data_IF_963057019422
#
_entry.id   IF_963057019422
#
_cell.length_a   1.000
_cell.length_b   1.000
_cell.length_c   1.000
_cell.angle_alpha   90.00
_cell.angle_beta   90.00
_cell.angle_gamma   90.00
#
_symmetry.space_group_name_H-M   'P 1'
#
loop_
_entity.id
_entity.type
_entity.pdbx_description
1 polymer ?
#
# COMPACT_ATOMS: atom_id res chain seq x y z
N UNK A 1 48.89 -41.30 30.07
CA UNK A 1 47.73 -39.69 29.48
C UNK A 1 48.39 -39.17 28.37
N UNK A 2 47.83 -39.53 27.40
CA UNK A 2 48.20 -39.28 25.57
C UNK A 2 47.65 -37.69 25.46
N UNK A 3 49.27 -36.95 25.35
CA UNK A 3 49.13 -36.73 23.67
C UNK A 3 48.10 -35.79 22.57
N UNK A 4 48.12 -34.70 22.38
CA UNK A 4 48.97 -34.19 21.47
C UNK A 4 48.73 -33.23 20.76
N UNK A 5 49.85 -32.05 20.25
CA UNK A 5 49.29 -31.13 20.13
C UNK A 5 48.59 -30.42 18.68
N UNK A 6 48.37 -29.51 18.53
CA UNK A 6 48.23 -28.77 17.02
C UNK A 6 47.79 -28.75 15.78
N UNK A 7 46.89 -28.52 15.08
CA UNK A 7 46.29 -28.31 13.85
C UNK A 7 46.08 -29.19 12.94
N UNK A 8 44.63 -29.49 12.65
CA UNK A 8 44.61 -30.08 11.28
C UNK A 8 43.38 -29.43 10.86
N UNK A 9 43.54 -28.52 9.47
CA UNK A 9 42.09 -28.19 8.98
C UNK A 9 42.04 -29.53 7.90
N UNK A 10 41.23 -29.86 7.71
CA UNK A 10 40.44 -30.42 6.62
C UNK A 10 39.66 -30.94 6.44
N UNK A 11 38.63 -30.62 5.59
CA UNK A 11 37.48 -31.12 4.30
C UNK A 11 35.90 -31.49 5.00
N UNK A 12 35.24 -30.84 4.63
CA UNK A 12 33.60 -31.14 4.40
C UNK A 12 32.66 -30.11 3.92
N UNK A 13 33.22 -29.32 3.16
CA UNK A 13 32.15 -28.60 2.20
C UNK A 13 31.84 -29.48 1.36
N UNK A 14 31.55 -30.66 1.32
CA UNK A 14 31.15 -31.65 0.46
C UNK A 14 30.13 -32.61 0.69
N UNK A 15 29.13 -32.25 1.30
CA UNK A 15 27.94 -32.89 1.23
C UNK A 15 26.43 -32.29 2.01
N UNK A 16 26.42 -31.33 1.36
CA UNK A 16 24.47 -30.86 2.20
C UNK A 16 24.33 -30.15 0.73
N UNK A 17 24.83 -30.20 -0.18
CA UNK A 17 23.56 -28.82 -1.73
C UNK A 17 22.56 -29.40 -2.14
N UNK A 18 22.19 -30.58 -2.17
CA UNK A 18 21.40 -31.34 -2.00
C UNK A 18 19.72 -31.73 -1.29
N UNK A 19 20.41 -30.93 0.00
CA UNK A 19 18.99 -30.62 1.28
C UNK A 19 19.15 -29.37 1.42
N UNK A 20 19.07 -28.36 0.82
CA UNK A 20 19.26 -26.64 1.06
C UNK A 20 18.21 -26.44 -0.14
N UNK A 21 17.96 -26.85 -1.49
CA UNK A 21 17.47 -26.66 -2.06
C UNK A 21 15.76 -27.43 -2.07
N UNK A 22 15.77 -28.38 -1.60
CA UNK A 22 14.18 -29.08 -1.35
C UNK A 22 13.49 -28.21 -0.14
N UNK A 23 14.49 -27.55 0.91
CA UNK A 23 13.97 -26.97 1.80
C UNK A 23 13.73 -25.83 1.71
N UNK A 24 14.26 -25.36 1.08
CA UNK A 24 13.89 -23.76 0.46
C UNK A 24 13.01 -23.39 -0.10
N UNK A 25 12.51 -24.03 -1.02
CA UNK A 25 11.31 -24.01 -2.03
C UNK A 25 10.18 -24.41 -1.25
N UNK A 26 10.03 -25.19 -0.07
CA UNK A 26 8.76 -25.23 0.96
C UNK A 26 8.95 -24.71 1.96
N UNK A 27 10.10 -23.45 2.58
CA UNK A 27 9.90 -22.31 3.04
C UNK A 27 9.24 -21.42 2.40
N UNK A 28 9.69 -20.84 1.03
CA UNK A 28 9.18 -19.84 0.09
C UNK A 28 7.84 -20.37 -0.26
N UNK A 29 7.01 -21.65 -0.24
CA UNK A 29 5.28 -21.28 -0.35
C UNK A 29 4.55 -21.27 0.96
N UNK A 30 5.41 -21.82 2.33
CA UNK A 30 4.58 -21.88 3.51
C UNK A 30 4.72 -19.94 3.48
N UNK A 31 5.60 -19.22 3.36
CA UNK A 31 5.64 -18.03 3.84
C UNK A 31 4.41 -17.44 2.47
N UNK A 32 4.38 -17.31 1.58
CA UNK A 32 3.77 -16.58 0.45
C UNK A 32 2.15 -16.84 0.89
N UNK A 33 1.67 -18.27 1.31
CA UNK A 33 0.27 -18.28 2.02
C UNK A 33 0.04 -17.83 2.96
N UNK A 34 1.26 -17.98 3.84
CA UNK A 34 1.02 -16.83 5.72
C UNK A 34 1.02 -15.24 5.10
N UNK A 35 1.96 -14.72 4.74
CA UNK A 35 1.37 -13.45 4.03
C UNK A 35 0.41 -13.15 3.12
N UNK A 36 -0.33 -13.93 2.19
CA UNK A 36 -2.14 -13.83 1.43
C UNK A 36 -2.94 -13.86 2.30
N UNK A 37 -2.84 -15.26 3.52
CA UNK A 37 -3.66 -14.94 4.55
C UNK A 37 -3.21 -13.71 5.73
N UNK A 38 -2.52 -13.12 6.06
CA UNK A 38 -2.55 -12.00 6.77
C UNK A 38 -2.85 -10.92 6.11
N UNK A 39 -2.64 -10.41 5.00
CA UNK A 39 -2.74 -9.60 3.87
C UNK A 39 -4.28 -9.22 2.70
N UNK A 40 -5.17 -10.43 2.70
CA UNK A 40 -6.20 -10.52 2.62
C UNK A 40 -6.99 -9.92 3.54
N UNK A 41 -6.76 -9.59 4.84
CA UNK A 41 -8.16 -8.82 5.59
C UNK A 41 -7.35 -7.26 5.62
N UNK A 42 -6.64 -7.08 5.04
CA UNK A 42 -6.07 -5.45 5.23
C UNK A 42 -6.95 -4.92 4.31
N UNK A 43 -7.89 -3.94 4.57
CA UNK A 43 -7.95 -2.95 3.01
C UNK A 43 -7.11 -2.20 2.57
N UNK A 44 -7.22 -1.78 1.51
CA UNK A 44 -6.14 -1.39 0.56
C UNK A 44 -6.01 0.06 1.26
N UNK A 45 -4.86 0.90 1.28
CA UNK A 45 -5.57 2.27 1.33
C UNK A 45 -5.88 2.76 0.23
N UNK A 46 -6.83 3.82 0.56
CA UNK A 46 -7.90 4.92 -1.09
C UNK A 46 -6.37 5.24 -1.53
N UNK A 47 -6.71 5.74 -2.97
CA UNK A 47 -6.07 6.37 -3.89
C UNK A 47 -6.31 6.72 -5.05
N UNK A 48 -5.48 8.24 -5.62
CA UNK A 48 -6.27 8.59 -7.20
C UNK A 48 -4.59 8.94 -7.77
N UNK A 49 -5.14 9.22 -8.99
CA UNK A 49 -3.92 9.99 -10.09
C UNK A 49 -4.84 11.21 -10.32
N UNK A 50 -3.92 12.36 -10.27
CA UNK A 50 -3.69 13.48 -9.98
C UNK A 50 -3.40 14.43 -10.70
N UNK A 51 -3.71 15.04 -11.43
CA UNK A 51 -3.35 16.54 -12.33
C UNK A 51 -3.36 17.81 -11.62
N UNK A 52 -2.58 18.22 -11.11
CA UNK A 52 -2.92 19.71 -10.59
C UNK A 52 -2.36 21.02 -10.86
N UNK A 53 -2.90 21.78 -11.56
CA UNK A 53 -2.48 22.88 -12.05
C UNK A 53 -3.36 24.34 -11.49
N UNK A 54 -2.63 25.22 -10.67
CA UNK A 54 -2.98 26.52 -10.07
C UNK A 54 -4.60 26.76 -9.42
N UNK A 55 -4.09 25.44 -8.44
CA UNK A 55 -5.66 25.14 -7.65
C UNK A 55 -6.68 24.20 -8.34
N UNK A 56 -6.72 24.06 -9.76
CA UNK A 56 -7.55 23.55 -10.26
C UNK A 56 -6.59 21.64 -10.04
N UNK A 57 -7.92 21.01 -9.84
CA UNK A 57 -7.34 19.16 -9.36
C UNK A 57 -8.13 18.51 -10.44
N UNK A 58 -7.32 18.29 -11.47
CA UNK A 58 -8.25 16.83 -12.71
C UNK A 58 -7.90 15.70 -12.38
N UNK A 59 -8.91 14.77 -11.76
CA UNK A 59 -8.86 13.19 -11.41
C UNK A 59 -8.70 12.67 -12.99
N UNK A 60 -7.37 12.23 -12.95
CA UNK A 60 -6.99 11.10 -13.87
C UNK A 60 -7.22 9.36 -13.61
N UNK A 61 -7.29 9.25 -12.58
CA UNK A 61 -7.99 7.52 -12.17
C UNK A 61 -8.37 7.45 -11.01
N UNK A 62 -8.72 7.28 -10.36
CA UNK A 62 -9.06 6.56 -9.00
C UNK A 62 -8.96 5.30 -8.62
N UNK A 63 -8.30 4.69 -7.76
CA UNK A 63 -7.70 3.26 -7.30
C UNK A 63 -8.95 2.42 -7.45
N UNK A 64 -9.15 1.25 -7.53
CA UNK A 64 -10.22 0.45 -7.70
C UNK A 64 -11.14 0.28 -6.01
N UNK A 65 -10.58 0.56 -4.82
CA UNK A 65 -11.00 0.58 -3.73
C UNK A 65 -11.29 2.28 -3.21
N UNK A 66 -11.51 3.25 -4.10
CA UNK A 66 -11.53 4.72 -3.97
C UNK A 66 -12.76 5.01 -4.71
N UNK A 67 -13.78 5.56 -3.39
CA UNK A 67 -14.85 6.36 -3.99
C UNK A 67 -14.42 7.59 -4.47
N UNK A 68 -13.95 8.60 -4.12
CA UNK A 68 -13.77 9.79 -4.68
C UNK A 68 -12.47 10.47 -4.17
N UNK A 69 -12.24 11.79 -4.12
CA UNK A 69 -11.50 12.56 -3.37
C UNK A 69 -12.64 13.74 -2.84
N UNK A 70 -11.55 14.68 -2.18
CA UNK A 70 -11.94 15.65 -1.50
C UNK A 70 -11.00 16.93 -1.38
N UNK A 71 -10.79 18.01 -1.57
CA UNK A 71 -10.00 18.60 -1.34
C UNK A 71 -10.10 19.39 -0.46
N UNK A 72 -9.57 19.36 0.37
CA UNK A 72 -9.26 19.65 2.81
C UNK A 72 -9.60 18.84 3.03
N UNK A 73 -9.69 18.70 4.36
CA UNK A 73 -9.50 17.33 5.34
C UNK A 73 -11.53 16.82 4.97
N UNK A 74 -11.60 16.10 5.71
CA UNK A 74 -12.87 15.61 5.98
C UNK A 74 -13.50 15.79 7.37
N UNK A 75 -14.71 16.56 7.06
CA UNK A 75 -15.16 17.57 8.49
C UNK A 75 -16.48 16.82 9.44
N UNK A 76 -16.83 16.40 8.40
CA UNK A 76 -18.17 15.31 8.84
C UNK A 76 -17.79 14.07 9.76
N UNK A 77 -18.44 13.03 9.95
CA UNK A 77 -18.62 11.97 10.58
C UNK A 77 -18.69 10.47 9.86
N UNK A 78 -19.29 11.13 8.98
CA UNK A 78 -19.70 10.33 7.59
C UNK A 78 -18.50 10.49 6.23
N UNK A 79 -17.58 10.37 5.42
CA UNK A 79 -16.89 10.94 5.16
C UNK A 79 -17.17 9.96 3.26
N UNK A 80 -17.97 8.91 3.52
CA UNK A 80 -18.74 8.98 1.76
C UNK A 80 -19.39 9.93 1.55
N UNK A 81 -20.75 10.31 2.45
CA UNK A 81 -21.65 11.28 2.40
C UNK A 81 -21.09 12.17 1.68
N UNK A 82 -20.06 12.65 2.61
CA UNK A 82 -19.27 13.93 2.42
C UNK A 82 -18.84 14.40 0.80
N UNK A 83 -18.09 13.00 0.85
CA UNK A 83 -17.85 13.40 -1.06
C UNK A 83 -18.58 13.19 -2.10
N UNK A 84 -19.83 12.25 -1.65
CA UNK A 84 -20.68 12.33 -2.73
C UNK A 84 -21.88 14.30 -2.72
N UNK A 85 -21.70 14.42 -1.78
CA UNK A 85 -22.76 15.82 -1.52
C UNK A 85 -21.93 16.94 -1.71
N UNK A 86 -20.56 17.36 -1.79
CA UNK A 86 -19.64 18.28 -1.60
C UNK A 86 -18.83 18.77 -2.73
N UNK A 87 -19.06 20.14 -3.06
CA UNK A 87 -18.63 20.28 -4.16
C UNK A 87 -16.88 20.92 -4.58
N UNK A 88 -16.18 20.67 -3.52
CA UNK A 88 -15.13 20.14 -3.73
C UNK A 88 -14.39 18.85 -3.50
N UNK A 89 -15.54 18.04 -3.86
CA UNK A 89 -15.24 16.19 -3.96
C UNK A 89 -15.09 16.36 -5.66
N UNK A 90 -14.61 15.31 -5.83
CA UNK A 90 -14.73 14.39 -7.28
C UNK A 90 -14.63 12.52 -7.31
N UNK A 91 -15.73 12.15 -7.70
CA UNK A 91 -15.76 10.75 -7.86
C UNK A 91 -16.16 9.97 -8.77
N UNK A 92 -15.31 10.60 -9.55
CA UNK A 92 -14.67 9.66 -11.16
C UNK A 92 -13.67 10.53 -11.92
N UNK A 93 -13.24 9.87 -12.44
CA UNK A 93 -11.90 10.01 -13.13
C UNK A 93 -12.67 11.01 -14.72
N UNK A 94 -11.70 11.76 -14.67
CA UNK A 94 -11.96 12.86 -15.68
C UNK A 94 -12.90 14.00 -15.02
N UNK A 95 -13.05 13.90 -14.03
CA UNK A 95 -14.18 14.98 -13.15
C UNK A 95 -12.94 16.28 -12.44
N UNK A 96 -13.56 17.43 -12.18
CA UNK A 96 -12.47 18.39 -12.03
C UNK A 96 -12.97 19.23 -10.61
N UNK A 97 -12.05 19.15 -9.47
CA UNK A 97 -11.97 20.23 -8.52
C UNK A 97 -11.77 21.81 -8.94
N UNK A 98 -12.40 22.95 -8.99
CA UNK A 98 -11.88 24.00 -9.19
C UNK A 98 -11.72 24.84 -7.62
N UNK A 99 -11.04 25.71 -7.63
CA UNK A 99 -10.69 26.63 -6.19
C UNK A 99 -10.87 25.88 -5.30
N UNK A 100 -9.66 24.89 -5.55
CA UNK A 100 -9.01 24.14 -4.31
C UNK A 100 -7.38 25.05 -3.48
N UNK A 101 -8.40 26.06 -2.59
CA UNK A 101 -6.97 26.77 -1.62
C UNK A 101 -6.99 25.34 -0.66
N UNK A 102 -7.36 24.74 -0.32
CA UNK A 102 -6.49 23.48 0.91
C UNK A 102 -5.12 23.26 0.90
N UNK A 103 -4.47 22.59 1.77
CA UNK A 103 -2.95 22.60 1.80
C UNK A 103 -3.20 20.59 1.16
N UNK A 104 -4.08 19.95 1.04
CA UNK A 104 -4.35 18.81 1.08
C UNK A 104 -5.26 18.12 0.16
N UNK A 105 -5.52 16.53 -0.29
CA UNK A 105 -6.30 16.29 -0.96
C UNK A 105 -6.50 14.93 -0.44
N UNK A 106 -7.65 14.23 0.05
CA UNK A 106 -8.10 13.48 1.30
C UNK A 106 -8.58 12.50 -0.23
N UNK A 107 -8.45 11.35 -0.04
CA UNK A 107 -9.00 10.05 -0.72
C UNK A 107 -10.07 9.26 0.58
N UNK A 108 -11.26 8.72 -0.27
CA UNK A 108 -12.69 7.93 0.88
C UNK A 108 -12.71 6.52 0.23
N UNK A 109 -12.57 5.43 0.74
CA UNK A 109 -13.05 4.07 0.00
C UNK A 109 -14.44 4.19 0.64
N UNK A 110 -15.10 3.11 -0.09
CA UNK A 110 -16.60 2.78 -0.05
C UNK A 110 -16.65 2.57 1.16
N UNK A 111 -16.33 1.95 2.20
CA UNK A 111 -15.76 1.65 3.55
C UNK A 111 -16.27 3.26 4.68
N UNK A 112 -15.68 4.00 3.57
CA UNK A 112 -15.48 5.15 4.93
C UNK A 112 -14.05 5.36 5.53
N UNK A 113 -13.19 5.15 4.81
CA UNK A 113 -12.02 5.10 5.12
C UNK A 113 -11.01 6.07 4.48
N UNK A 114 -10.29 6.91 5.33
CA UNK A 114 -9.51 8.20 4.36
C UNK A 114 -8.26 8.04 4.39
N UNK A 115 -7.43 8.57 3.46
CA UNK A 115 -6.15 9.16 3.09
C UNK A 115 -5.73 10.15 2.58
N UNK A 116 -4.42 10.96 3.09
CA UNK A 116 -4.23 11.81 2.27
C UNK A 116 -3.29 11.49 1.06
N UNK A 117 -3.84 11.61 0.12
CA UNK A 117 -2.87 11.56 -1.60
C UNK A 117 -1.91 12.68 -1.70
N UNK A 118 -2.29 13.95 -1.81
CA UNK A 118 -1.26 15.14 -2.10
C UNK A 118 -1.17 16.19 -0.45
N UNK A 119 -0.36 16.73 -0.86
CA UNK A 119 -0.33 17.78 0.09
C UNK A 119 0.49 18.66 -1.06
N UNK A 120 -0.24 20.61 -0.78
CA UNK A 120 -0.01 20.94 -2.23
C UNK A 120 0.84 22.34 -1.61
#
# INVERSE_FOLDING_TARGET
MASVAGAVSVAGCMDQVDLVEETSEQLEEDAEDAVEDVTGDLERPPGADLEIDDGTITVMSLNSNTEGIKCGPIEGDDPLAEIEDHELAATAAGETIEDCDESTIVAVTENGNTEVIEQL
#
